data_IF_624130923884
#
_entry.id   IF_624130923884
#
_cell.length_a   1.000
_cell.length_b   1.000
_cell.length_c   1.000
_cell.angle_alpha   90.00
_cell.angle_beta   90.00
_cell.angle_gamma   90.00
#
_symmetry.space_group_name_H-M   'P 1'
#
loop_
_entity.id
_entity.type
_entity.pdbx_description
1 polymer ?
#
# COMPACT_ATOMS: atom_id res chain seq x y z
N UNK A 1 0.10 -29.42 28.15
CA UNK A 1 0.42 -29.26 26.37
C UNK A 1 -0.64 -28.36 25.91
N UNK A 2 -1.78 -28.18 27.12
CA UNK A 2 -3.03 -27.12 26.19
C UNK A 2 -2.63 -25.81 26.43
N UNK A 3 -1.91 -25.24 27.29
CA UNK A 3 -1.43 -23.59 27.56
C UNK A 3 -0.63 -23.07 25.69
N UNK A 4 0.17 -24.22 25.57
CA UNK A 4 1.50 -23.90 24.53
C UNK A 4 0.46 -23.45 23.28
N UNK A 5 -1.03 -24.30 23.20
CA UNK A 5 -2.03 -24.06 21.92
C UNK A 5 -2.47 -23.33 21.92
N UNK A 6 -2.81 -22.76 23.27
CA UNK A 6 -3.92 -21.42 23.16
C UNK A 6 -2.86 -19.97 22.89
N UNK A 7 -1.69 -20.06 23.22
CA UNK A 7 -0.44 -19.02 23.19
C UNK A 7 -0.41 -18.89 21.76
N UNK A 8 -0.22 -19.82 20.85
CA UNK A 8 -0.18 -19.74 19.69
C UNK A 8 -1.30 -19.64 18.88
N UNK A 9 -2.15 -19.68 19.41
CA UNK A 9 -3.91 -19.29 19.00
C UNK A 9 -3.77 -17.47 18.63
N UNK A 10 -3.81 -17.50 20.03
CA UNK A 10 -3.80 -15.79 20.57
C UNK A 10 -2.79 -14.60 19.90
N UNK A 11 -1.39 -15.40 19.39
CA UNK A 11 -0.26 -14.92 18.78
C UNK A 11 -0.49 -15.06 17.07
N UNK A 12 -1.29 -15.86 16.99
CA UNK A 12 -1.45 -15.74 15.51
C UNK A 12 -2.90 -15.21 15.19
N UNK A 13 -3.52 -14.60 16.13
CA UNK A 13 -4.68 -13.67 15.82
C UNK A 13 -4.34 -12.45 15.81
N UNK A 14 -3.42 -11.84 16.86
CA UNK A 14 -2.82 -10.57 16.91
C UNK A 14 -1.90 -10.30 15.63
N UNK A 15 -1.28 -11.48 15.08
CA UNK A 15 -0.17 -11.40 13.86
C UNK A 15 -1.03 -10.78 12.07
N UNK A 16 -2.17 -11.44 12.75
CA UNK A 16 -2.65 -11.65 11.28
C UNK A 16 -4.11 -9.85 11.59
N UNK A 17 -4.37 -9.86 12.86
CA UNK A 17 -4.91 -8.35 13.36
C UNK A 17 -3.77 -7.26 12.61
N UNK A 18 -2.31 -7.15 12.94
CA UNK A 18 -1.58 -6.14 12.40
C UNK A 18 -0.78 -6.20 10.82
N UNK A 19 -1.21 -7.41 10.13
CA UNK A 19 -1.03 -7.72 8.40
C UNK A 19 -1.28 -6.84 7.79
N UNK A 20 -2.66 -6.39 8.24
CA UNK A 20 -3.25 -5.39 7.19
C UNK A 20 -3.34 -3.67 7.21
N UNK A 21 -2.25 -3.33 8.02
CA UNK A 21 -1.81 -1.83 7.93
C UNK A 21 -0.71 -1.50 6.95
N UNK A 22 -1.81 -1.30 5.99
CA UNK A 22 -0.76 -0.54 4.73
C UNK A 22 0.32 -0.69 4.16
N UNK A 23 -0.57 -1.45 2.63
CA UNK A 23 0.07 -1.67 1.57
C UNK A 23 -0.01 -0.05 0.90
N UNK A 24 0.96 0.69 1.42
CA UNK A 24 1.42 1.98 0.59
C UNK A 24 1.23 1.95 -0.92
N UNK A 25 0.88 2.41 -1.83
CA UNK A 25 0.65 1.82 -3.39
C UNK A 25 2.31 2.20 -4.08
N UNK A 26 2.19 1.88 -5.35
CA UNK A 26 3.68 2.07 -5.94
C UNK A 26 3.78 3.58 -5.77
N UNK A 27 5.15 3.61 -5.87
CA UNK A 27 5.48 5.17 -5.77
C UNK A 27 5.85 5.36 -7.57
N UNK A 28 5.32 6.70 -8.24
CA UNK A 28 4.87 7.32 -9.10
C UNK A 28 5.85 8.10 -8.91
N UNK A 29 6.25 8.43 -10.60
CA UNK A 29 7.26 10.10 -10.38
C UNK A 29 7.34 10.32 -12.24
N UNK A 30 7.07 11.22 -11.96
CA UNK A 30 6.80 12.42 -13.35
C UNK A 30 8.07 12.10 -13.93
N UNK A 31 8.26 12.20 -15.85
CA UNK A 31 9.27 11.74 -16.22
C UNK A 31 10.27 13.00 -17.23
N UNK A 32 9.13 13.86 -17.68
CA UNK A 32 9.39 15.03 -18.70
C UNK A 32 8.85 15.99 -18.47
N UNK A 33 7.39 16.17 -17.73
CA UNK A 33 6.72 16.98 -17.38
C UNK A 33 5.80 17.41 -16.63
N UNK A 34 4.59 17.56 -16.97
CA UNK A 34 3.27 17.66 -15.28
C UNK A 34 2.87 16.23 -15.63
N UNK A 35 2.55 15.60 -14.91
CA UNK A 35 1.83 13.95 -14.90
C UNK A 35 0.47 14.69 -15.14
N UNK A 36 -0.36 13.64 -16.16
CA UNK A 36 -1.89 14.00 -16.28
C UNK A 36 -2.53 12.81 -16.33
N UNK A 37 -3.48 13.28 -15.40
CA UNK A 37 -4.41 11.99 -15.36
C UNK A 37 -5.75 12.15 -15.90
N UNK A 38 -6.63 10.78 -16.21
CA UNK A 38 -8.13 11.19 -16.75
C UNK A 38 -8.55 9.52 -15.70
N UNK A 39 -9.66 9.92 -15.29
CA UNK A 39 -10.39 8.39 -14.75
C UNK A 39 -11.52 8.21 -15.57
N UNK A 40 -11.72 6.91 -15.93
CA UNK A 40 -12.96 6.34 -16.51
C UNK A 40 -13.55 5.34 -15.98
N UNK A 41 -14.43 4.95 -16.74
CA UNK A 41 -15.14 3.75 -15.76
C UNK A 41 -15.30 2.78 -17.30
N UNK A 42 -15.27 1.49 -17.12
CA UNK A 42 -15.85 0.67 -18.38
C UNK A 42 -17.33 0.94 -18.99
N UNK A 43 -18.07 1.55 -18.12
CA UNK A 43 -19.05 1.75 -18.71
C UNK A 43 -19.55 2.93 -19.71
N UNK A 44 -18.75 4.02 -19.80
CA UNK A 44 -18.48 5.71 -20.01
C UNK A 44 -17.82 5.81 -20.20
N UNK A 45 -17.11 6.16 -21.94
CA UNK A 45 -15.99 7.02 -22.54
C UNK A 45 -15.53 8.20 -21.97
N UNK A 46 -16.94 8.90 -20.99
CA UNK A 46 -16.84 10.09 -20.12
C UNK A 46 -16.03 10.01 -18.89
N UNK A 47 -15.03 10.89 -18.52
CA UNK A 47 -14.03 11.08 -17.17
C UNK A 47 -15.02 10.81 -15.87
N UNK A 48 -14.87 9.75 -14.98
CA UNK A 48 -15.90 9.71 -14.08
C UNK A 48 -15.98 10.48 -12.89
N UNK A 49 -16.60 10.68 -11.66
CA UNK A 49 -17.01 11.74 -10.97
C UNK A 49 -16.00 11.37 -9.81
N UNK A 50 -15.33 9.96 -10.08
CA UNK A 50 -14.26 9.61 -9.23
C UNK A 50 -13.29 10.57 -8.30
N UNK A 51 -13.32 10.76 -7.02
CA UNK A 51 -12.25 11.45 -6.48
C UNK A 51 -10.92 10.89 -6.19
N UNK A 52 -10.06 11.18 -7.30
CA UNK A 52 -8.40 11.06 -6.79
C UNK A 52 -7.44 11.57 -5.99
N UNK A 53 -6.64 11.19 -5.11
CA UNK A 53 -5.41 11.85 -4.43
C UNK A 53 -4.36 11.05 -4.99
N UNK A 54 -3.21 12.54 -4.59
CA UNK A 54 -1.69 12.30 -4.65
C UNK A 54 -1.45 12.92 -3.52
N UNK A 55 -0.49 11.75 -3.38
CA UNK A 55 0.03 11.74 -1.72
C UNK A 55 1.51 11.56 -1.93
N UNK A 56 2.31 11.89 -0.43
CA UNK A 56 3.85 12.60 -0.53
C UNK A 56 4.32 10.20 -0.80
N UNK A 57 5.17 10.51 -1.12
CA UNK A 57 5.86 8.97 -1.36
C UNK A 57 6.18 8.34 0.02
N UNK A 58 6.48 9.14 0.62
CA UNK A 58 6.66 8.81 2.39
C UNK A 58 5.15 8.41 2.83
N UNK A 59 4.56 9.02 2.64
CA UNK A 59 2.79 8.60 3.08
C UNK A 59 2.73 7.22 3.18
N UNK A 60 3.19 6.66 4.79
CA UNK A 60 2.70 4.93 5.53
C UNK A 60 0.98 4.78 5.25
N UNK A 61 0.22 6.05 5.44
CA UNK A 61 -0.84 5.39 4.95
C UNK A 61 -1.72 6.89 4.63
N UNK A 62 -2.57 6.14 2.94
CA UNK A 62 -3.20 7.70 2.43
C UNK A 62 -3.98 7.98 3.18
N UNK A 63 -4.16 9.05 3.98
CA UNK A 63 -4.91 10.02 4.26
C UNK A 63 -4.90 11.81 4.07
N UNK A 64 -5.83 12.64 4.51
CA UNK A 64 -5.85 14.03 4.18
C UNK A 64 -4.05 14.69 4.47
N UNK A 65 -3.71 13.84 5.72
CA UNK A 65 -3.01 15.01 6.02
C UNK A 65 -1.18 14.77 5.38
N UNK A 66 -1.58 13.59 4.27
CA UNK A 66 -0.59 13.33 3.37
C UNK A 66 -1.10 13.58 1.95
N UNK A 67 -2.20 14.43 1.96
CA UNK A 67 -2.55 14.34 0.46
C UNK A 67 -1.92 15.90 -0.16
N UNK A 68 -1.49 15.35 -1.42
CA UNK A 68 -0.36 16.86 -1.91
C UNK A 68 -1.52 17.32 -2.87
N UNK A 69 -2.40 16.71 -3.34
CA UNK A 69 -3.66 17.16 -4.46
C UNK A 69 -4.51 16.17 -4.97
N UNK A 70 -5.72 16.82 -5.22
CA UNK A 70 -6.62 15.75 -5.30
C UNK A 70 -7.69 16.66 -6.85
N UNK A 71 -8.38 15.78 -7.58
CA UNK A 71 -8.98 15.90 -8.65
C UNK A 71 -10.23 14.62 -8.80
N UNK A 72 -10.86 14.94 -10.13
CA UNK A 72 -11.93 14.46 -10.33
C UNK A 72 -12.21 14.60 -11.50
N UNK A 73 -12.69 13.08 -12.72
CA UNK A 73 -12.13 13.19 -13.38
C UNK A 73 -11.06 13.48 -14.49
N UNK A 74 -11.18 14.34 -14.49
CA UNK A 74 -9.30 15.36 -15.22
C UNK A 74 -8.59 15.76 -14.22
N UNK A 75 -7.45 15.71 -14.21
CA UNK A 75 -6.25 16.30 -13.21
C UNK A 75 -4.81 16.39 -14.18
N UNK A 76 -4.25 17.16 -13.60
CA UNK A 76 -2.67 17.33 -13.64
C UNK A 76 -1.95 17.95 -12.91
N UNK A 77 -0.41 17.34 -12.65
CA UNK A 77 0.23 17.48 -11.45
C UNK A 77 1.53 17.86 -11.99
N UNK A 78 1.95 19.06 -11.63
CA UNK A 78 3.21 19.23 -11.63
C UNK A 78 4.10 18.63 -10.27
N UNK A 79 4.73 18.11 -10.67
CA UNK A 79 5.68 17.78 -9.64
C UNK A 79 7.49 17.32 -9.92
N UNK A 80 8.24 17.62 -9.65
CA UNK A 80 9.51 16.49 -9.76
C UNK A 80 10.28 15.77 -8.55
N UNK A 81 9.04 15.91 -7.78
CA UNK A 81 9.10 14.57 -6.25
C UNK A 81 7.80 13.56 -7.01
N UNK A 82 8.59 12.09 -6.52
CA UNK A 82 7.81 11.16 -6.48
C UNK A 82 6.91 11.11 -5.64
N UNK A 83 5.49 10.59 -5.82
CA UNK A 83 4.38 10.71 -5.17
C UNK A 83 3.04 9.15 -5.13
N UNK A 84 2.21 9.38 -4.50
CA UNK A 84 1.33 7.86 -4.53
C UNK A 84 0.34 8.22 -5.06
N UNK A 85 -0.80 7.33 -5.70
CA UNK A 85 -2.27 7.40 -6.29
C UNK A 85 -2.86 6.69 -4.95
N UNK A 86 -4.31 7.10 -4.91
CA UNK A 86 -5.56 6.90 -3.93
C UNK A 86 -6.74 7.39 -4.53
N UNK A 87 -7.41 6.43 -4.26
CA UNK A 87 -9.36 6.76 -4.71
C UNK A 87 -9.72 7.19 -2.99
N UNK A 88 -10.30 7.74 -3.52
CA UNK A 88 -11.19 7.99 -2.06
C UNK A 88 -12.83 7.41 -2.32
N UNK A 89 -12.69 6.90 -1.45
CA UNK A 89 -14.04 5.76 -1.19
C UNK A 89 -15.15 5.92 0.00
N UNK A 90 -16.33 5.63 0.17
CA UNK A 90 -17.38 5.85 1.20
C UNK A 90 -16.43 5.21 2.52
N UNK A 91 -14.95 4.50 2.39
CA UNK A 91 -14.59 3.81 3.77
C UNK A 91 -13.22 4.95 4.08
N UNK A 92 -13.43 5.65 3.10
CA UNK A 92 -11.63 6.08 3.48
C UNK A 92 -11.21 6.34 1.86
N UNK A 93 -9.98 6.33 2.01
CA UNK A 93 -8.66 6.22 0.50
C UNK A 93 -7.97 4.84 0.59
N UNK A 94 -8.24 4.49 -0.77
CA UNK A 94 -7.44 3.25 -1.21
C UNK A 94 -6.66 3.63 -2.12
N UNK A 95 -5.18 2.76 -1.89
CA UNK A 95 -4.52 2.78 -2.65
C UNK A 95 -4.93 2.22 -4.29
N UNK A 96 -3.97 1.77 -5.04
CA UNK A 96 -3.85 1.05 -6.12
C UNK A 96 -3.70 0.04 -6.00
N UNK A 97 -4.58 -0.93 -6.99
CA UNK A 97 -4.47 -2.46 -6.90
C UNK A 97 -4.05 -2.95 -7.79
N UNK A 98 -3.32 -2.60 -8.80
CA UNK A 98 -2.86 -2.87 -10.36
C UNK A 98 -2.67 -1.80 -11.22
N UNK A 99 -2.16 -2.12 -12.07
CA UNK A 99 -1.48 -1.10 -13.12
C UNK A 99 -1.14 -1.87 -14.57
N UNK A 100 -1.28 -1.40 -15.55
CA UNK A 100 -0.69 -1.97 -16.73
C UNK A 100 0.01 -0.99 -17.78
N UNK A 101 1.32 -0.97 -18.32
CA UNK A 101 1.39 0.02 -19.01
C UNK A 101 1.21 -0.42 -20.37
N UNK A 102 0.56 0.58 -20.66
CA UNK A 102 -0.25 0.83 -22.30
C UNK A 102 1.34 0.66 -23.54
N UNK A 103 1.70 1.98 -23.23
CA UNK A 103 3.14 2.17 -24.64
C UNK A 103 3.92 3.77 -23.43
N UNK A 104 5.54 3.37 -23.55
CA UNK A 104 5.96 4.52 -22.93
C UNK A 104 5.63 5.02 -21.10
N UNK A 105 5.43 5.98 -21.31
CA UNK A 105 5.39 6.41 -19.52
C UNK A 105 3.84 7.06 -19.91
N UNK A 106 3.10 5.98 -20.27
CA UNK A 106 1.39 5.89 -19.76
C UNK A 106 1.29 4.43 -19.32
N UNK A 107 0.14 4.41 -17.95
CA UNK A 107 -0.33 3.84 -17.67
C UNK A 107 -1.72 3.59 -17.15
N UNK A 108 -2.10 2.47 -17.58
CA UNK A 108 -3.99 2.29 -16.55
C UNK A 108 -3.67 1.66 -15.53
N UNK A 109 -4.15 2.52 -14.42
CA UNK A 109 -4.56 1.73 -12.70
C UNK A 109 -5.77 1.50 -12.82
N UNK A 110 -5.74 0.62 -11.97
CA UNK A 110 -7.21 -0.03 -10.98
C UNK A 110 -7.18 0.23 -9.68
N UNK A 111 -8.08 0.59 -9.47
CA UNK A 111 -8.33 0.44 -7.71
C UNK A 111 -9.74 -0.43 -7.33
N UNK A 112 -9.89 -1.00 -6.34
CA UNK A 112 -10.78 -1.85 -6.15
C UNK A 112 -11.43 -0.51 -5.03
N UNK A 113 -12.69 -0.63 -5.07
CA UNK A 113 -13.81 0.46 -4.18
C UNK A 113 -14.47 -0.99 -3.38
N UNK A 114 -14.06 -0.68 -1.91
CA UNK A 114 -14.34 -2.48 -1.34
C UNK A 114 -16.11 -2.17 -0.49
N UNK A 115 -16.93 -2.80 -1.06
CA UNK A 115 -18.42 -2.67 -0.37
C UNK A 115 -19.56 -2.12 -1.81
N UNK A 116 -18.85 -2.36 -3.15
CA UNK A 116 -20.11 -1.72 -3.94
C UNK A 116 -19.88 -3.19 -5.00
N UNK A 117 -21.21 -3.13 -5.55
CA UNK A 117 -21.29 -3.94 -6.64
C UNK A 117 -20.41 -3.48 -8.15
N UNK A 118 -19.66 -2.61 -8.63
CA UNK A 118 -19.15 -2.31 -9.26
C UNK A 118 -17.87 -1.43 -8.96
N UNK A 119 -17.06 -2.66 -8.12
CA UNK A 119 -15.84 -2.42 -7.56
C UNK A 119 -14.52 -1.93 -7.83
N UNK A 120 -14.88 -1.55 -9.73
CA UNK A 120 -13.28 -1.52 -10.02
C UNK A 120 -13.34 0.11 -10.64
N UNK A 121 -12.80 0.96 -10.49
CA UNK A 121 -12.29 2.29 -10.52
C UNK A 121 -10.94 2.57 -11.86
N UNK A 122 -11.22 2.87 -13.33
CA UNK A 122 -10.14 3.21 -13.71
C UNK A 122 -9.35 4.40 -13.70
N UNK A 123 -7.98 4.76 -13.78
CA UNK A 123 -7.39 5.66 -14.20
C UNK A 123 -6.47 5.57 -14.80
N UNK A 124 -6.23 6.24 -16.12
CA UNK A 124 -5.23 6.88 -17.17
C UNK A 124 -4.40 7.44 -16.71
N UNK A 125 -3.08 7.48 -16.51
CA UNK A 125 -1.98 8.03 -15.87
C UNK A 125 -1.12 8.38 -17.30
N UNK A 126 -0.63 9.65 -17.84
CA UNK A 126 -0.09 9.92 -18.74
C UNK A 126 1.58 10.93 -18.11
N UNK A 127 2.74 10.43 -18.44
CA UNK A 127 4.35 10.82 -18.30
C UNK A 127 4.11 11.12 -16.67
N UNK A 128 3.89 9.13 -16.61
CA UNK A 128 4.46 8.75 -15.30
C UNK A 128 4.98 7.66 -15.26
N UNK A 129 5.88 7.13 -14.48
CA UNK A 129 6.12 6.09 -14.36
C UNK A 129 6.90 5.68 -12.95
N UNK A 130 6.79 4.19 -12.62
CA UNK A 130 7.39 3.43 -11.37
C UNK A 130 8.61 4.29 -11.06
N UNK A 131 8.36 5.02 -9.90
CA UNK A 131 10.25 5.58 -9.48
C UNK A 131 11.19 4.63 -9.13
N UNK A 132 12.02 5.19 -9.28
CA UNK A 132 13.56 4.19 -9.18
C UNK A 132 13.31 3.69 -7.67
N UNK A 133 13.42 4.27 -6.93
CA UNK A 133 13.16 4.11 -5.18
C UNK A 133 11.65 3.88 -4.95
N UNK A 134 11.07 2.52 -4.78
CA UNK A 134 9.86 2.01 -4.41
C UNK A 134 10.05 2.23 -2.80
N UNK A 135 11.12 2.87 -1.96
CA UNK A 135 11.32 2.67 -0.99
C UNK A 135 11.93 3.72 -0.35
N UNK A 136 11.76 5.24 -0.27
CA UNK A 136 11.84 6.24 0.23
C UNK A 136 12.20 6.43 1.32
N UNK A 137 11.64 5.97 2.69
CA UNK A 137 11.68 5.77 3.75
C UNK A 137 12.81 4.58 4.23
N UNK A 138 14.04 5.11 3.45
CA UNK A 138 15.42 4.36 4.91
C UNK A 138 15.24 4.34 5.89
N UNK A 139 14.78 3.21 6.63
CA UNK A 139 14.95 3.07 8.12
C UNK A 139 13.70 3.14 8.78
N UNK A 140 12.83 2.80 8.49
CA UNK A 140 11.64 2.39 10.27
C UNK A 140 12.05 1.44 10.67
N UNK A 141 12.42 1.14 12.00
CA UNK A 141 12.65 -0.25 12.79
C UNK A 141 11.37 -0.91 13.01
N UNK A 142 12.05 -2.45 12.11
CA UNK A 142 10.99 -3.39 11.88
C UNK A 142 9.85 -3.42 12.58
N UNK A 143 8.49 -3.91 11.91
CA UNK A 143 7.32 -3.30 13.45
C UNK A 143 7.44 -4.18 14.40
N UNK A 144 7.02 -3.93 15.68
CA UNK A 144 7.11 -4.19 16.59
C UNK A 144 7.34 -6.25 16.68
N UNK A 145 6.03 -6.49 15.71
CA UNK A 145 5.92 -7.94 15.90
C UNK A 145 7.33 -8.31 15.11
N UNK A 146 7.85 -8.23 14.04
CA UNK A 146 9.28 -8.56 13.39
C UNK A 146 10.39 -8.88 15.19
N UNK A 147 10.15 -7.82 15.82
CA UNK A 147 11.03 -7.52 17.07
C UNK A 147 10.28 -9.25 17.98
N UNK A 148 9.08 -9.12 18.48
CA UNK A 148 8.50 -10.02 19.31
C UNK A 148 8.79 -11.37 18.66
N UNK A 149 8.67 -11.48 17.32
CA UNK A 149 9.00 -12.68 16.65
C UNK A 149 10.61 -13.17 16.60
N UNK A 150 11.75 -12.21 16.45
CA UNK A 150 12.96 -12.57 16.40
C UNK A 150 12.95 -13.19 17.72
N UNK A 151 12.78 -11.90 19.22
CA UNK A 151 12.65 -12.40 20.39
C UNK A 151 12.35 -13.60 20.80
N UNK A 152 10.89 -14.00 20.63
CA UNK A 152 10.31 -15.61 20.35
C UNK A 152 11.08 -16.67 20.49
N UNK A 153 11.36 -16.48 19.04
CA UNK A 153 12.38 -17.58 17.98
C UNK A 153 13.75 -17.98 18.80
N UNK A 154 14.18 -16.66 19.28
CA UNK A 154 15.22 -16.40 20.30
C UNK A 154 15.32 -17.49 21.22
N UNK A 155 14.27 -17.19 22.47
CA UNK A 155 13.73 -17.73 23.48
C UNK A 155 13.51 -18.94 23.45
N UNK A 156 12.74 -19.67 22.35
CA UNK A 156 12.21 -21.00 22.09
C UNK A 156 13.47 -21.75 21.99
N UNK A 157 14.56 -21.32 21.06
CA UNK A 157 16.25 -21.89 20.80
C UNK A 157 16.64 -22.12 21.98
N UNK A 158 16.61 -20.91 22.78
CA UNK A 158 17.33 -20.97 24.04
C UNK A 158 16.91 -22.09 25.13
N UNK A 159 15.48 -22.02 25.64
CA UNK A 159 14.89 -22.78 26.49
C UNK A 159 15.06 -24.24 26.05
N UNK A 160 14.86 -24.71 24.38
CA UNK A 160 15.15 -26.05 23.67
C UNK A 160 16.59 -26.01 24.15
N UNK A 161 17.37 -26.09 24.42
CA UNK A 161 19.12 -26.44 24.50
C UNK A 161 19.01 -26.83 26.10
N UNK A 162 18.69 -26.35 27.03
CA UNK A 162 18.76 -26.61 28.18
C UNK A 162 18.29 -28.09 28.76
N UNK A 163 17.02 -28.88 27.88
CA UNK A 163 16.38 -29.95 28.00
C UNK A 163 17.11 -31.21 27.49
N UNK A 164 18.51 -30.66 27.08
CA UNK A 164 18.82 -32.17 26.05
C UNK A 164 20.12 -32.72 27.51
N UNK A 165 20.87 -31.12 28.27
CA UNK A 165 21.54 -31.91 29.41
C UNK A 165 21.38 -31.88 30.69
N UNK A 166 20.24 -32.56 31.04
CA UNK A 166 19.79 -32.91 32.27
C UNK A 166 19.26 -34.35 32.18
N UNK A 167 19.95 -35.14 31.27
CA UNK A 167 20.02 -36.85 31.27
C UNK A 167 21.77 -37.09 31.37
N UNK A 168 22.39 -36.97 32.52
CA UNK A 168 23.86 -37.99 32.21
C UNK A 168 23.69 -38.01 34.12
#
# INVERSE_FOLDING_TARGET
>A
MKMISFFRLWLAVCLFAVSTVSSAGIIWESTDGDSNFLSVSFSSPFPTGDTLGLFSATATVLDSTSLLYSFSGVGSFATSSPFKLGLLTSSGWVGEDANYNLVGNTYLLSFTKPGLSNTLSLLYGFDIKPAANQDPVSSVPLPASVWLMTSALLGFLYAGRNKSNLVA
#
